data_IF_694074165010
#
_entry.id   IF_694074165010
#
_cell.length_a   1.000
_cell.length_b   1.000
_cell.length_c   1.000
_cell.angle_alpha   90.00
_cell.angle_beta   90.00
_cell.angle_gamma   90.00
#
_symmetry.space_group_name_H-M   'P 1'
#
loop_
_entity.id
_entity.type
_entity.pdbx_description
1 polymer ?
#
# COMPACT_ATOMS: atom_id res chain seq x y z
N UNK A 1 15.05 -25.67 -23.69
CA UNK A 1 16.06 -26.64 -23.40
C UNK A 1 17.56 -25.81 -24.25
N UNK A 2 17.67 -24.97 -24.75
CA UNK A 2 18.56 -24.38 -25.62
C UNK A 2 19.44 -23.83 -24.25
N UNK A 3 19.02 -23.57 -23.05
CA UNK A 3 19.42 -22.03 -22.64
C UNK A 3 20.61 -22.70 -21.23
N UNK A 4 19.99 -24.28 -20.71
CA UNK A 4 21.21 -24.92 -20.36
C UNK A 4 22.12 -25.67 -20.86
N UNK A 5 21.92 -25.98 -22.82
CA UNK A 5 22.69 -26.16 -23.80
C UNK A 5 24.40 -25.36 -23.52
N UNK A 6 23.65 -23.83 -23.48
CA UNK A 6 24.40 -22.99 -23.75
C UNK A 6 25.52 -23.01 -22.02
N UNK A 7 25.06 -23.23 -20.89
CA UNK A 7 25.65 -22.97 -20.14
C UNK A 7 26.58 -24.60 -19.26
N UNK A 8 25.57 -25.35 -20.05
CA UNK A 8 26.81 -26.28 -19.98
C UNK A 8 28.08 -26.65 -21.02
N UNK A 9 28.01 -25.91 -22.31
CA UNK A 9 28.73 -25.97 -23.20
C UNK A 9 29.87 -24.56 -22.83
N UNK A 10 29.40 -23.63 -22.00
CA UNK A 10 30.14 -22.24 -21.50
C UNK A 10 31.10 -22.85 -20.38
N UNK A 11 30.58 -23.74 -19.43
CA UNK A 11 31.09 -24.80 -18.67
C UNK A 11 32.15 -25.24 -18.52
N UNK A 12 32.17 -26.00 -20.09
CA UNK A 12 33.09 -26.90 -20.95
C UNK A 12 34.28 -26.30 -21.74
N UNK A 13 34.24 -25.00 -21.79
CA UNK A 13 35.15 -23.58 -22.35
C UNK A 13 35.45 -23.48 -21.32
N UNK A 14 35.08 -23.03 -19.99
CA UNK A 14 35.55 -21.51 -19.18
C UNK A 14 35.32 -20.74 -19.87
N UNK A 15 33.78 -20.57 -20.21
CA UNK A 15 33.62 -19.36 -20.80
C UNK A 15 32.34 -18.93 -19.87
N UNK A 16 32.72 -17.13 -19.36
CA UNK A 16 31.53 -16.77 -19.06
C UNK A 16 29.78 -16.61 -19.75
N UNK A 17 28.88 -17.78 -19.15
CA UNK A 17 28.14 -17.61 -20.08
C UNK A 17 26.89 -16.40 -20.46
N UNK A 18 27.24 -15.03 -19.47
CA UNK A 18 27.29 -13.45 -19.91
C UNK A 18 27.83 -12.88 -20.96
N UNK A 19 29.07 -13.73 -21.51
CA UNK A 19 29.69 -13.02 -22.31
C UNK A 19 29.69 -14.14 -23.64
N UNK A 20 28.68 -14.66 -23.81
CA UNK A 20 28.48 -15.65 -24.43
C UNK A 20 27.50 -15.67 -25.19
N UNK A 21 27.15 -16.36 -26.84
CA UNK A 21 25.86 -16.51 -26.78
C UNK A 21 25.53 -17.74 -27.97
N UNK A 22 24.39 -18.12 -28.20
CA UNK A 22 24.23 -19.60 -28.79
C UNK A 22 23.96 -19.30 -30.51
N UNK A 23 24.08 -19.65 -31.17
CA UNK A 23 23.23 -19.35 -32.58
C UNK A 23 23.40 -20.82 -33.26
N UNK A 24 22.00 -20.88 -33.27
CA UNK A 24 20.93 -21.84 -33.42
C UNK A 24 20.77 -21.86 -34.37
N UNK A 25 20.32 -22.68 -36.04
CA UNK A 25 19.76 -22.97 -36.72
C UNK A 25 20.41 -22.82 -38.15
N UNK A 26 21.90 -23.29 -38.00
CA UNK A 26 22.91 -23.03 -39.28
C UNK A 26 22.80 -24.17 -40.04
N UNK A 27 22.98 -24.45 -41.53
CA UNK A 27 22.70 -26.17 -42.39
C UNK A 27 24.08 -26.32 -42.15
N UNK A 28 23.97 -27.65 -42.56
CA UNK A 28 26.05 -28.53 -41.93
C UNK A 28 26.19 -28.17 -43.11
N UNK A 29 26.06 -27.96 -44.23
CA UNK A 29 26.54 -27.57 -45.67
C UNK A 29 27.06 -26.22 -45.38
N UNK A 30 27.38 -25.27 -44.05
CA UNK A 30 28.09 -23.80 -44.22
C UNK A 30 29.34 -23.70 -43.89
N UNK A 31 30.58 -23.58 -44.29
CA UNK A 31 31.83 -23.51 -43.99
C UNK A 31 32.13 -22.57 -42.49
N UNK A 32 33.12 -22.36 -42.13
CA UNK A 32 33.51 -21.60 -40.64
C UNK A 32 33.45 -20.30 -41.09
N UNK A 33 34.32 -19.97 -42.32
CA UNK A 33 33.97 -18.20 -42.79
C UNK A 33 32.94 -17.78 -42.75
N UNK A 34 32.12 -18.33 -43.81
CA UNK A 34 30.83 -18.02 -43.96
C UNK A 34 30.04 -17.68 -42.52
N UNK A 35 30.05 -18.60 -41.35
CA UNK A 35 29.63 -18.24 -40.46
C UNK A 35 29.84 -17.04 -39.34
N UNK A 36 31.24 -16.88 -39.83
CA UNK A 36 32.37 -16.06 -39.01
C UNK A 36 31.92 -14.26 -39.60
N UNK A 37 31.34 -14.52 -40.92
CA UNK A 37 30.97 -13.43 -42.04
C UNK A 37 29.23 -13.29 -41.69
N UNK A 38 28.77 -13.88 -41.43
CA UNK A 38 27.39 -14.01 -40.68
C UNK A 38 26.85 -13.25 -39.67
N UNK A 39 28.04 -13.71 -38.50
CA UNK A 39 27.71 -13.37 -37.08
C UNK A 39 28.38 -12.04 -37.37
N UNK A 40 29.76 -11.78 -38.30
CA UNK A 40 29.73 -10.19 -38.21
C UNK A 40 29.40 -9.38 -38.82
N UNK A 41 28.41 -9.75 -39.67
CA UNK A 41 27.59 -9.12 -40.12
C UNK A 41 25.63 -8.90 -39.29
N UNK A 42 25.77 -10.00 -38.40
CA UNK A 42 24.44 -10.40 -37.72
C UNK A 42 24.51 -9.40 -36.09
N UNK A 43 25.87 -9.67 -35.88
CA UNK A 43 26.42 -8.77 -34.16
C UNK A 43 27.20 -7.56 -34.67
N UNK A 44 27.44 -7.43 -36.10
CA UNK A 44 27.94 -5.34 -35.59
C UNK A 44 27.68 -4.78 -34.37
N UNK A 45 26.53 -4.94 -33.65
CA UNK A 45 25.82 -3.82 -32.66
C UNK A 45 26.76 -4.22 -31.43
N UNK A 46 26.78 -5.89 -31.24
CA UNK A 46 27.68 -6.27 -30.38
C UNK A 46 28.90 -6.46 -29.44
N UNK A 47 29.72 -5.80 -31.01
CA UNK A 47 31.35 -5.49 -30.70
C UNK A 47 32.25 -6.62 -31.52
N UNK A 48 33.41 -6.80 -30.83
CA UNK A 48 33.81 -8.31 -31.71
C UNK A 48 33.75 -9.30 -31.01
N UNK A 49 32.99 -10.27 -32.11
CA UNK A 49 32.19 -11.50 -31.83
C UNK A 49 33.38 -12.04 -32.11
N UNK A 50 33.57 -13.49 -31.29
CA UNK A 50 34.40 -14.73 -31.99
C UNK A 50 34.07 -15.95 -31.82
N UNK A 51 33.92 -16.43 -32.83
CA UNK A 51 33.25 -18.02 -32.75
C UNK A 51 34.17 -19.44 -32.05
N UNK A 52 33.91 -19.55 -30.88
CA UNK A 52 34.22 -20.17 -30.11
C UNK A 52 33.97 -21.78 -30.21
N UNK A 53 32.88 -22.46 -30.34
CA UNK A 53 32.84 -23.88 -31.24
C UNK A 53 31.55 -24.09 -32.15
N UNK A 54 31.18 -25.30 -32.55
CA UNK A 54 30.59 -25.50 -33.40
C UNK A 54 30.15 -27.07 -33.06
N UNK A 55 29.00 -27.55 -32.95
CA UNK A 55 28.17 -28.62 -32.54
C UNK A 55 27.01 -28.88 -33.38
N UNK A 56 27.45 -29.86 -34.33
CA UNK A 56 26.22 -30.37 -34.81
C UNK A 56 25.49 -31.29 -34.26
N UNK A 57 23.73 -31.01 -34.50
CA UNK A 57 23.05 -31.96 -33.47
C UNK A 57 22.44 -32.92 -34.39
N UNK A 58 22.29 -34.13 -34.50
CA UNK A 58 21.48 -34.84 -34.85
C UNK A 58 19.75 -35.12 -34.64
N UNK A 59 19.54 -34.10 -33.72
CA UNK A 59 18.00 -34.58 -33.04
C UNK A 59 17.57 -33.32 -34.30
N UNK A 60 18.00 -31.87 -34.44
CA UNK A 60 17.50 -30.90 -35.10
C UNK A 60 18.39 -30.61 -36.94
N UNK A 61 19.00 -31.77 -37.34
CA UNK A 61 19.96 -32.25 -38.36
C UNK A 61 20.59 -30.62 -38.74
N UNK A 62 20.79 -29.97 -37.85
CA UNK A 62 21.83 -28.26 -37.67
C UNK A 62 22.64 -28.24 -37.58
N UNK A 63 23.74 -27.57 -37.53
CA UNK A 63 24.61 -26.80 -36.79
C UNK A 63 24.04 -25.98 -35.43
N UNK A 64 24.91 -25.90 -34.70
CA UNK A 64 25.10 -24.50 -33.50
C UNK A 64 25.82 -24.31 -33.23
N UNK A 65 26.54 -23.13 -33.13
CA UNK A 65 27.98 -22.28 -32.90
C UNK A 65 27.89 -21.65 -31.44
N UNK A 66 28.62 -21.84 -31.00
CA UNK A 66 29.13 -20.63 -29.72
C UNK A 66 29.79 -19.49 -30.08
N UNK A 67 29.35 -18.81 -29.75
CA UNK A 67 29.99 -17.44 -30.04
C UNK A 67 30.09 -16.72 -28.51
N UNK A 68 31.61 -15.97 -28.78
CA UNK A 68 32.44 -15.39 -27.32
C UNK A 68 32.52 -13.83 -27.85
N UNK A 69 31.37 -12.78 -26.46
CA UNK A 69 32.02 -11.92 -27.28
C UNK A 69 32.84 -11.09 -26.08
N UNK A 70 33.44 -9.78 -26.61
CA UNK A 70 34.80 -9.16 -26.11
C UNK A 70 34.28 -8.57 -24.62
N UNK A 71 32.87 -7.93 -24.27
CA UNK A 71 32.08 -7.06 -23.80
C UNK A 71 30.46 -7.83 -23.57
N UNK A 72 31.11 -7.79 -21.84
CA UNK A 72 29.45 -7.56 -21.32
C UNK A 72 28.12 -6.88 -21.75
N UNK A 73 27.55 -7.31 -22.46
CA UNK A 73 26.52 -6.72 -23.06
C UNK A 73 24.90 -7.13 -22.97
N UNK A 74 24.62 -5.49 -22.80
CA UNK A 74 22.85 -5.60 -22.21
C UNK A 74 21.78 -6.51 -23.18
N UNK A 75 21.38 -6.47 -22.48
CA UNK A 75 20.02 -7.40 -23.38
C UNK A 75 19.30 -7.09 -23.92
N UNK A 76 18.92 -5.55 -24.03
CA UNK A 76 18.41 -4.72 -25.55
C UNK A 76 18.85 -4.84 -26.29
N UNK A 77 20.28 -5.05 -26.86
CA UNK A 77 20.70 -4.89 -27.88
C UNK A 77 20.93 -5.92 -28.67
N UNK A 78 21.06 -7.37 -28.36
CA UNK A 78 21.26 -8.47 -28.64
C UNK A 78 19.85 -8.94 -30.10
N UNK A 79 20.30 -8.71 -30.97
CA UNK A 79 19.13 -9.32 -31.93
C UNK A 79 18.58 -10.85 -31.65
N UNK A 80 17.14 -11.25 -31.45
CA UNK A 80 16.81 -12.49 -31.35
C UNK A 80 17.13 -13.73 -32.81
N UNK A 81 17.10 -12.94 -33.45
CA UNK A 81 17.67 -13.19 -34.82
C UNK A 81 18.73 -12.95 -36.10
N UNK A 82 19.29 -13.49 -37.08
CA UNK A 82 20.12 -12.98 -37.59
C UNK A 82 19.93 -13.38 -38.99
N UNK A 83 20.40 -12.50 -40.59
CA UNK A 83 20.15 -13.46 -41.49
C UNK A 83 21.25 -14.29 -41.59
N UNK A 84 21.34 -15.53 -42.49
CA UNK A 84 22.53 -16.59 -42.50
C UNK A 84 21.82 -17.52 -43.96
N UNK A 85 23.09 -17.76 -44.43
CA UNK A 85 23.09 -19.13 -45.51
C UNK A 85 22.07 -20.18 -44.71
N UNK A 86 21.01 -20.38 -46.20
CA UNK A 86 19.98 -21.29 -45.50
C UNK A 86 18.86 -20.89 -44.68
N UNK A 87 18.62 -19.51 -44.37
CA UNK A 87 17.29 -19.13 -43.66
C UNK A 87 17.82 -17.83 -42.56
N UNK A 88 17.05 -17.99 -41.54
CA UNK A 88 17.08 -17.09 -40.30
C UNK A 88 17.63 -17.69 -39.31
N UNK A 89 18.73 -17.64 -38.91
CA UNK A 89 19.62 -18.20 -37.73
C UNK A 89 19.29 -17.38 -36.39
N UNK A 90 18.16 -18.40 -35.56
CA UNK A 90 17.81 -17.78 -33.82
C UNK A 90 19.49 -17.63 -33.33
N UNK A 91 19.19 -16.31 -32.60
CA UNK A 91 20.87 -16.18 -31.40
C UNK A 91 19.83 -16.40 -29.95
N UNK A 92 20.54 -17.04 -29.11
CA UNK A 92 19.93 -17.26 -27.75
C UNK A 92 20.85 -16.90 -27.04
N UNK A 93 20.72 -15.95 -26.05
CA UNK A 93 21.38 -15.61 -25.30
C UNK A 93 21.16 -15.45 -23.57
N UNK A 94 21.77 -15.30 -22.79
CA UNK A 94 21.37 -15.46 -20.98
C UNK A 94 20.78 -14.03 -20.85
N UNK A 95 19.69 -14.14 -20.29
CA UNK A 95 19.17 -12.24 -19.28
C UNK A 95 19.76 -12.40 -18.69
N UNK A 96 20.34 -11.31 -18.46
CA UNK A 96 20.51 -10.85 -17.10
C UNK A 96 19.72 -11.13 -16.01
N UNK A 97 19.48 -11.30 -15.16
CA UNK A 97 18.21 -12.66 -14.05
C UNK A 97 17.71 -11.14 -13.51
N UNK A 98 16.45 -10.71 -13.76
CA UNK A 98 16.07 -9.51 -13.08
C UNK A 98 16.39 -9.85 -11.56
N UNK A 99 16.75 -10.85 -10.97
CA UNK A 99 17.17 -10.74 -9.34
C UNK A 99 18.32 -10.05 -9.59
N UNK A 100 19.50 -9.82 -9.83
CA UNK A 100 20.60 -9.40 -9.70
C UNK A 100 20.53 -7.57 -9.40
N UNK A 101 19.71 -7.13 -10.59
CA UNK A 101 19.12 -5.28 -10.23
C UNK A 101 18.39 -5.33 -9.36
N UNK A 102 17.68 -6.23 -9.11
CA UNK A 102 16.72 -5.81 -7.53
C UNK A 102 17.28 -6.59 -6.54
N UNK A 103 18.22 -7.34 -6.38
CA UNK A 103 19.32 -7.56 -5.30
C UNK A 103 20.30 -6.44 -5.11
N UNK A 104 20.83 -6.22 -6.35
CA UNK A 104 21.79 -5.01 -6.12
C UNK A 104 20.98 -3.35 -5.46
N UNK A 105 19.72 -3.04 -6.04
CA UNK A 105 18.83 -1.77 -5.50
C UNK A 105 18.71 -2.05 -4.43
N UNK A 106 18.31 -3.70 -3.66
CA UNK A 106 17.59 -4.01 -2.84
C UNK A 106 18.79 -3.97 -1.33
N UNK A 107 20.05 -4.16 -1.85
CA UNK A 107 21.08 -3.98 -1.29
C UNK A 107 21.65 -2.51 -0.78
N UNK A 108 21.85 -2.14 -2.08
CA UNK A 108 21.67 -0.45 -2.16
C UNK A 108 21.16 0.14 -1.03
N UNK A 109 19.50 -0.09 -0.71
CA UNK A 109 18.18 0.30 -0.08
C UNK A 109 18.53 0.06 1.39
N UNK A 110 18.70 -1.24 1.59
CA UNK A 110 19.43 -1.85 3.02
C UNK A 110 20.97 -1.23 3.53
N UNK A 111 21.98 -1.23 2.80
CA UNK A 111 22.77 -0.70 3.53
C UNK A 111 22.18 1.20 3.99
N UNK A 112 21.53 1.75 3.16
CA UNK A 112 20.94 2.91 3.13
C UNK A 112 20.08 3.18 4.65
N UNK A 113 19.51 2.02 4.88
CA UNK A 113 18.84 1.86 6.47
C UNK A 113 19.55 1.06 7.41
N UNK A 114 20.86 1.19 7.63
CA UNK A 114 21.70 0.34 8.30
C UNK A 114 21.85 -1.05 8.92
N UNK A 115 20.95 -1.97 7.84
CA UNK A 115 20.39 -3.20 8.05
C UNK A 115 21.10 -3.84 6.96
N UNK A 116 21.94 -5.25 7.54
CA UNK A 116 22.72 -5.84 6.26
C UNK A 116 21.44 -6.89 6.26
N UNK A 117 21.82 -7.19 4.93
CA UNK A 117 21.38 -8.35 4.17
C UNK A 117 21.74 -9.85 5.10
N UNK A 118 22.99 -9.73 5.55
CA UNK A 118 23.46 -10.73 6.01
C UNK A 118 23.67 -11.07 7.27
N UNK A 119 22.84 -10.44 7.85
CA UNK A 119 21.92 -10.06 9.16
C UNK A 119 20.93 -10.54 9.60
N UNK A 120 19.65 -10.44 8.56
CA UNK A 120 18.85 -11.05 8.25
C UNK A 120 18.58 -12.80 8.19
N UNK A 121 19.19 -12.91 7.29
CA UNK A 121 19.60 -14.21 7.32
C UNK A 121 20.39 -15.02 8.09
N UNK A 122 21.23 -14.28 9.18
CA UNK A 122 21.73 -14.71 10.60
C UNK A 122 20.75 -15.00 11.39
N UNK A 123 19.73 -13.96 11.65
CA UNK A 123 18.78 -14.28 12.50
C UNK A 123 17.55 -15.40 12.40
N UNK A 124 17.57 -15.89 11.11
CA UNK A 124 16.49 -17.37 10.72
C UNK A 124 17.64 -18.31 10.95
N UNK A 125 18.78 -18.41 10.68
CA UNK A 125 19.82 -19.79 10.41
C UNK A 125 20.04 -20.56 11.98
N UNK A 126 18.87 -20.37 13.16
CA UNK A 126 18.92 -21.07 14.11
C UNK A 126 18.10 -22.36 13.40
N UNK A 127 18.58 -23.36 12.74
CA UNK A 127 18.15 -24.80 12.99
C UNK A 127 18.58 -25.76 11.91
N UNK A 128 19.45 -25.12 10.59
CA UNK A 128 20.16 -26.35 9.81
C UNK A 128 21.45 -25.34 9.39
N UNK A 129 22.52 -26.35 9.66
CA UNK A 129 23.54 -26.37 9.25
C UNK A 129 23.23 -26.12 7.00
N UNK A 130 24.64 -25.28 6.88
CA UNK A 130 24.18 -25.40 5.16
C UNK A 130 25.06 -26.38 4.12
N UNK A 131 25.68 -27.34 5.10
CA UNK A 131 26.59 -28.51 4.09
C UNK A 131 25.92 -29.77 4.37
N UNK A 132 24.16 -30.47 4.21
CA UNK A 132 23.81 -31.07 3.65
C UNK A 132 22.20 -30.98 2.94
N UNK A 133 22.27 -29.72 1.90
CA UNK A 133 22.03 -29.73 1.05
C UNK A 133 22.14 -30.44 -0.50
N UNK A 134 23.05 -31.45 -0.11
CA UNK A 134 23.25 -32.19 -0.79
C UNK A 134 22.92 -33.55 -1.70
N UNK A 135 22.10 -33.49 -2.42
CA UNK A 135 22.65 -34.38 -3.80
C UNK A 135 21.00 -34.98 -4.04
N UNK A 136 19.87 -35.47 -2.92
CA UNK A 136 19.02 -36.41 -3.33
C UNK A 136 17.24 -35.80 -3.47
N UNK A 137 17.26 -34.46 -3.15
CA UNK A 137 15.84 -34.12 -3.21
C UNK A 137 15.31 -33.79 -4.65
N UNK A 138 13.98 -34.53 -5.05
CA UNK A 138 13.05 -34.38 -5.95
C UNK A 138 12.60 -32.80 -6.47
N UNK A 139 13.31 -32.51 -7.42
CA UNK A 139 13.01 -31.01 -8.38
C UNK A 139 11.67 -30.72 -8.01
N UNK A 140 10.47 -31.08 -7.95
CA UNK A 140 9.24 -31.09 -7.48
C UNK A 140 8.51 -30.47 -6.55
N UNK A 141 9.82 -30.72 -5.47
CA UNK A 141 9.81 -30.31 -4.17
C UNK A 141 10.41 -28.83 -4.02
N UNK A 142 11.13 -28.22 -4.65
CA UNK A 142 12.08 -27.55 -4.95
C UNK A 142 11.43 -25.96 -4.72
N UNK A 143 10.94 -26.29 -5.93
CA UNK A 143 9.97 -25.29 -6.38
C UNK A 143 9.05 -24.36 -5.56
N UNK A 144 8.17 -24.85 -4.67
CA UNK A 144 6.93 -24.37 -4.03
C UNK A 144 7.75 -23.85 -2.47
N UNK A 145 9.55 -24.64 -2.28
CA UNK A 145 10.01 -24.46 -1.38
C UNK A 145 10.69 -22.73 -1.47
N UNK A 146 11.17 -22.67 -3.00
CA UNK A 146 12.13 -21.86 -3.41
C UNK A 146 10.74 -20.17 -3.42
N UNK A 147 10.18 -20.70 -4.30
CA UNK A 147 8.57 -19.83 -4.46
C UNK A 147 8.15 -19.15 -2.91
N UNK A 148 8.28 -20.39 -2.10
CA UNK A 148 8.02 -19.52 -0.31
C UNK A 148 8.89 -18.74 0.18
N UNK A 149 9.81 -19.26 -0.42
CA UNK A 149 11.02 -18.59 0.58
C UNK A 149 11.59 -17.34 -0.45
N UNK A 150 11.42 -17.34 -1.64
CA UNK A 150 11.24 -16.15 -2.17
C UNK A 150 9.92 -15.21 -2.07
N UNK A 151 8.75 -15.43 -1.79
CA UNK A 151 7.79 -14.77 -1.15
C UNK A 151 8.02 -14.66 0.52
N UNK A 152 8.54 -14.96 0.90
CA UNK A 152 8.76 -14.73 2.21
C UNK A 152 10.56 -13.28 2.58
N UNK A 153 11.10 -13.95 1.66
CA UNK A 153 12.34 -12.97 1.47
C UNK A 153 11.88 -11.34 0.55
N UNK A 154 10.97 -11.89 -0.26
CA UNK A 154 10.09 -10.33 -0.75
C UNK A 154 9.18 -9.98 0.02
N UNK A 155 8.30 -10.50 0.89
CA UNK A 155 7.32 -9.78 2.20
C UNK A 155 8.03 -8.46 2.46
N UNK A 156 9.04 -8.17 2.77
CA UNK A 156 9.75 -6.60 3.39
C UNK A 156 9.30 -5.67 2.41
N UNK A 157 9.55 -6.07 1.27
CA UNK A 157 9.32 -5.01 -0.04
C UNK A 157 8.01 -5.13 -0.32
N UNK A 158 7.51 -6.22 -0.97
CA UNK A 158 5.81 -5.92 -0.40
C UNK A 158 5.00 -5.33 0.43
N UNK A 159 5.36 -5.04 1.42
CA UNK A 159 5.00 -4.26 2.16
C UNK A 159 5.28 -3.29 2.28
N UNK A 160 6.67 -2.55 1.77
CA UNK A 160 6.87 -1.46 1.19
C UNK A 160 6.39 -1.03 -0.35
N UNK A 161 5.95 -1.69 -1.20
CA UNK A 161 5.32 -1.38 -2.04
C UNK A 161 3.92 -1.26 -1.53
N UNK A 162 3.45 -1.84 -1.31
CA UNK A 162 2.04 -1.58 -0.21
C UNK A 162 2.10 -0.49 0.73
N UNK A 163 2.81 0.56 0.86
CA UNK A 163 2.81 1.42 1.83
C UNK A 163 2.04 2.31 1.15
N UNK A 164 1.15 2.72 2.00
CA UNK A 164 0.40 4.30 1.95
C UNK A 164 0.87 4.97 3.55
N UNK A 165 1.77 5.95 3.05
CA UNK A 165 1.77 7.12 4.18
C UNK A 165 0.78 7.53 4.94
N UNK A 166 0.95 7.57 6.29
CA UNK A 166 -0.24 8.07 6.86
C UNK A 166 0.05 9.44 6.65
N UNK A 167 -0.88 10.28 6.86
CA UNK A 167 -0.51 12.14 7.24
C UNK A 167 -0.10 11.47 8.49
N UNK A 168 0.57 13.22 8.40
CA UNK A 168 1.57 13.87 9.39
C UNK A 168 0.78 14.74 10.61
N UNK A 169 1.19 14.39 12.08
CA UNK A 169 0.76 15.13 12.78
C UNK A 169 1.61 15.49 13.70
N UNK A 170 1.69 16.67 14.11
CA UNK A 170 3.18 17.44 14.95
C UNK A 170 2.69 17.60 16.59
N UNK A 171 0.98 18.02 16.58
CA UNK A 171 0.35 18.62 17.79
C UNK A 171 0.63 20.23 17.65
N UNK A 172 1.34 20.50 16.94
CA UNK A 172 1.25 22.31 16.82
C UNK A 172 -0.06 22.51 16.53
N UNK A 173 -0.32 23.82 17.47
CA UNK A 173 -1.81 24.81 16.89
C UNK A 173 -0.95 26.08 16.75
N UNK A 174 -0.99 26.65 15.57
CA UNK A 174 -1.56 26.02 13.94
C UNK A 174 -0.56 25.12 13.31
N UNK A 175 -1.55 24.22 12.76
CA UNK A 175 -0.55 23.38 12.02
C UNK A 175 0.01 23.87 11.16
N UNK A 176 1.00 23.31 11.02
CA UNK A 176 1.75 23.42 9.47
C UNK A 176 1.29 23.05 8.05
N UNK A 177 1.68 23.92 7.06
CA UNK A 177 1.36 23.47 5.88
C UNK A 177 1.74 21.90 5.39
N UNK A 178 0.73 20.97 5.34
CA UNK A 178 1.14 19.48 5.11
C UNK A 178 0.76 18.49 6.32
N UNK A 179 0.55 19.13 7.18
CA UNK A 179 -0.12 18.74 8.58
C UNK A 179 -1.38 18.73 9.23
N UNK A 180 -2.33 17.75 9.78
CA UNK A 180 -3.38 17.67 9.83
C UNK A 180 -3.52 18.09 11.58
N UNK A 181 -5.12 18.49 11.44
CA UNK A 181 -5.81 18.49 12.81
C UNK A 181 -5.53 17.44 13.64
N UNK A 182 -5.65 17.26 15.07
CA UNK A 182 -5.77 16.25 15.47
C UNK A 182 -6.67 15.10 15.31
N UNK A 183 -8.24 15.44 15.40
CA UNK A 183 -9.06 15.06 15.01
C UNK A 183 -9.02 14.22 13.68
N UNK A 184 -9.18 14.95 12.52
CA UNK A 184 -8.58 14.61 11.49
C UNK A 184 -7.69 13.39 11.23
N UNK A 185 -6.59 13.53 11.66
CA UNK A 185 -5.46 12.51 11.64
C UNK A 185 -6.15 11.31 12.49
N UNK A 186 -6.54 11.47 13.56
CA UNK A 186 -6.94 10.46 14.62
C UNK A 186 -7.91 9.33 13.62
N UNK A 187 -8.82 10.04 13.21
CA UNK A 187 -9.83 9.12 12.49
C UNK A 187 -8.91 8.44 11.21
N UNK A 188 -8.36 9.09 10.39
CA UNK A 188 -7.56 8.48 9.12
C UNK A 188 -6.38 7.64 9.84
N UNK A 189 -6.00 7.79 10.81
CA UNK A 189 -4.33 6.80 11.52
C UNK A 189 -5.66 5.64 11.83
N UNK A 190 -6.69 5.81 12.17
CA UNK A 190 -7.70 4.67 12.89
C UNK A 190 -8.50 3.80 11.87
N UNK A 191 -8.89 4.22 10.84
CA UNK A 191 -9.00 3.63 9.36
C UNK A 191 -8.05 2.84 8.87
N UNK A 192 -6.88 3.46 8.78
CA UNK A 192 -6.00 2.86 8.16
C UNK A 192 -5.34 1.94 8.96
N UNK A 193 -5.12 1.85 10.16
CA UNK A 193 -5.06 0.93 10.36
C UNK A 193 -5.49 -0.49 10.88
N UNK A 194 -6.94 -0.38 10.72
CA UNK A 194 -7.77 -1.41 10.73
C UNK A 194 -7.44 -2.32 9.05
N UNK A 195 -7.39 -1.23 8.04
CA UNK A 195 -6.85 -2.03 6.78
C UNK A 195 -5.54 -2.91 6.34
N UNK A 196 -4.76 -2.12 7.26
CA UNK A 196 -3.44 -3.13 7.04
C UNK A 196 -2.89 -4.30 7.44
N UNK A 197 -3.26 -5.23 6.69
CA UNK A 197 -2.43 -6.86 7.17
C UNK A 197 -1.05 -6.70 7.08
N UNK A 198 -0.57 -5.56 8.18
CA UNK A 198 0.59 -5.91 8.34
C UNK A 198 0.90 -6.18 9.89
N UNK A 199 1.80 -6.58 10.38
CA UNK A 199 2.41 -6.66 11.69
C UNK A 199 2.48 -5.88 12.94
N UNK A 200 2.10 -5.78 14.03
CA UNK A 200 1.68 -4.54 15.27
C UNK A 200 2.89 -3.90 15.13
N UNK A 201 3.74 -4.99 15.11
CA UNK A 201 5.55 -4.24 15.03
C UNK A 201 5.03 -2.86 14.06
N UNK A 202 4.91 -3.40 12.54
CA UNK A 202 5.26 -2.53 11.46
C UNK A 202 4.01 -1.22 11.30
N UNK A 203 3.07 -1.56 12.32
CA UNK A 203 1.79 -0.50 12.75
C UNK A 203 2.51 0.43 13.14
N UNK A 204 3.13 -0.22 14.43
CA UNK A 204 3.81 1.12 15.20
C UNK A 204 4.92 1.29 14.41
N UNK A 205 5.62 1.37 14.23
CA UNK A 205 6.85 1.74 13.16
C UNK A 205 5.98 2.85 12.48
N UNK A 206 4.78 2.58 11.74
CA UNK A 206 4.60 3.72 10.41
C UNK A 206 3.36 4.64 11.54
N UNK A 207 2.97 4.48 12.85
CA UNK A 207 2.53 5.58 13.41
C UNK A 207 3.69 6.56 13.80
N UNK A 208 5.02 6.02 14.66
CA UNK A 208 5.99 6.89 14.75
C UNK A 208 6.64 7.49 13.77
N UNK A 209 6.49 7.09 12.66
CA UNK A 209 7.04 7.83 11.26
C UNK A 209 6.14 9.30 11.04
N UNK A 210 4.60 8.94 11.34
CA UNK A 210 3.33 9.89 11.01
C UNK A 210 3.65 11.17 11.84
N UNK A 211 4.09 10.94 13.17
CA UNK A 211 4.18 11.53 14.73
C UNK A 211 5.15 12.76 14.08
N UNK A 212 5.03 13.76 14.34
CA UNK A 212 6.24 15.13 14.62
C UNK A 212 6.33 15.92 15.99
N UNK A 213 7.21 16.44 16.28
CA UNK A 213 6.75 17.90 17.05
C UNK A 213 6.97 17.19 18.52
N UNK A 214 5.90 17.95 19.44
CA UNK A 214 4.91 17.34 20.69
C UNK A 214 4.85 16.20 20.33
N UNK A 215 3.69 15.54 19.63
CA UNK A 215 3.18 14.22 19.61
C UNK A 215 4.23 12.88 19.05
N UNK A 216 5.26 13.28 18.63
CA UNK A 216 6.34 12.66 18.74
C UNK A 216 6.73 12.27 20.29
N UNK A 217 7.58 13.63 20.89
CA UNK A 217 7.92 13.41 22.22
C UNK A 217 6.95 13.20 23.51
N UNK A 218 5.50 13.08 23.22
CA UNK A 218 4.92 12.25 23.89
C UNK A 218 5.29 10.89 23.73
N UNK A 219 5.33 10.13 22.39
CA UNK A 219 5.11 8.88 21.97
C UNK A 219 6.63 8.34 23.10
N UNK A 220 7.44 9.65 22.47
CA UNK A 220 9.06 8.81 23.27
C UNK A 220 8.48 8.56 24.33
N UNK A 221 8.74 9.58 25.33
CA UNK A 221 8.77 9.38 26.84
C UNK A 221 7.64 7.78 27.46
N UNK A 222 6.86 7.60 26.70
CA UNK A 222 6.27 6.65 26.93
C UNK A 222 6.74 5.19 26.23
N UNK A 223 7.55 5.12 25.59
CA UNK A 223 8.29 4.14 25.23
C UNK A 223 9.25 4.08 26.06
N UNK A 224 10.06 4.51 27.02
CA UNK A 224 11.23 4.98 27.35
C UNK A 224 10.69 4.15 29.37
N UNK A 225 9.35 4.31 29.44
CA UNK A 225 8.79 3.63 30.12
C UNK A 225 8.01 2.55 30.35
N UNK A 226 7.41 2.03 28.72
CA UNK A 226 7.25 0.90 28.10
C UNK A 226 7.92 0.85 26.70
N UNK A 227 8.77 -0.44 26.06
CA UNK A 227 9.22 -0.55 25.30
C UNK A 227 8.03 -1.40 24.38
N UNK A 228 7.44 -2.15 25.29
CA UNK A 228 6.40 -3.01 24.38
C UNK A 228 4.83 -2.07 24.00
N UNK A 229 4.82 -0.61 24.68
CA UNK A 229 4.00 -0.17 24.05
C UNK A 229 3.22 -0.35 22.68
N UNK A 230 1.58 -0.59 23.17
CA UNK A 230 1.11 -0.76 21.96
C UNK A 230 0.48 0.18 20.86
N UNK A 231 0.15 -0.02 19.50
CA UNK A 231 -0.61 1.14 18.79
C UNK A 231 -1.28 1.41 19.21
N UNK A 232 -2.56 1.03 20.13
CA UNK A 232 -3.67 1.25 20.90
C UNK A 232 -3.73 2.29 21.35
N UNK A 233 -2.47 1.97 22.68
CA UNK A 233 -1.90 2.43 23.82
C UNK A 233 -1.20 3.94 23.46
N UNK A 234 -0.49 4.13 22.38
CA UNK A 234 -0.12 5.32 21.60
C UNK A 234 -1.01 5.91 21.57
N UNK A 235 -2.37 5.59 20.76
CA UNK A 235 -3.41 6.73 19.98
C UNK A 235 -4.00 7.11 21.21
N UNK A 236 -4.26 6.34 22.55
CA UNK A 236 -5.08 6.64 23.61
C UNK A 236 -4.17 7.70 24.43
N UNK A 237 -2.95 7.79 24.36
CA UNK A 237 -2.00 8.53 24.83
C UNK A 237 -2.25 10.22 24.24
N UNK A 238 -1.91 9.83 22.83
CA UNK A 238 -2.28 11.38 21.81
C UNK A 238 -3.51 11.58 22.23
N UNK A 239 -4.56 11.20 22.24
CA UNK A 239 -6.15 11.45 22.65
C UNK A 239 -5.70 12.10 23.87
N UNK A 240 -5.39 11.36 25.34
CA UNK A 240 -5.27 12.34 26.40
C UNK A 240 -4.37 13.54 26.52
N UNK A 241 -3.53 14.19 25.51
CA UNK A 241 -2.28 15.09 25.56
C UNK A 241 -2.90 16.13 24.87
N UNK A 242 -3.30 15.50 23.24
CA UNK A 242 -3.90 16.25 22.29
C UNK A 242 -4.93 16.43 21.68
N UNK A 243 -6.38 15.29 22.56
CA UNK A 243 -7.61 15.07 22.13
C UNK A 243 -8.06 16.82 22.78
N UNK A 244 -9.66 17.11 21.98
CA UNK A 244 -9.91 18.07 22.62
C UNK A 244 -10.84 17.41 23.74
N UNK A 245 -9.88 17.60 25.19
CA UNK A 245 -11.02 17.32 26.46
C UNK A 245 -11.56 18.03 26.34
N UNK A 246 -13.00 17.62 25.85
CA UNK A 246 -14.57 18.33 26.02
C UNK A 246 -14.62 18.44 27.86
N UNK A 247 -14.74 18.91 28.33
CA UNK A 247 -14.69 18.42 29.52
C UNK A 247 -16.71 18.11 29.65
N UNK A 248 -17.00 17.47 29.73
CA UNK A 248 -18.52 16.71 30.49
C UNK A 248 -19.30 17.22 30.19
N UNK A 249 -19.26 18.68 31.17
CA UNK A 249 -20.27 19.66 31.64
C UNK A 249 -20.26 20.55 30.54
N UNK A 250 -18.84 21.16 29.82
CA UNK A 250 -18.64 21.81 28.69
C UNK A 250 -19.56 21.59 27.55
N UNK A 251 -19.73 20.44 27.25
CA UNK A 251 -20.08 19.69 26.22
C UNK A 251 -21.75 20.10 26.35
N UNK A 252 -21.86 19.31 27.53
CA UNK A 252 -23.39 19.36 27.91
C UNK A 252 -24.10 20.44 28.05
N UNK A 253 -22.99 22.00 28.19
CA UNK A 253 -23.82 23.31 28.70
C UNK A 253 -23.50 23.45 27.11
N UNK A 254 -23.10 23.46 25.84
CA UNK A 254 -22.74 23.59 24.50
C UNK A 254 -23.91 22.57 24.01
N UNK A 255 -24.10 21.62 24.18
CA UNK A 255 -24.88 21.31 23.72
C UNK A 255 -26.50 21.77 23.55
N UNK A 256 -26.94 21.65 25.18
CA UNK A 256 -28.25 22.55 25.67
C UNK A 256 -28.20 24.31 25.44
N UNK A 257 -27.02 25.22 25.13
CA UNK A 257 -27.03 25.99 24.49
C UNK A 257 -26.93 26.43 23.07
N UNK A 258 -27.40 25.15 21.71
CA UNK A 258 -27.19 24.99 20.77
C UNK A 258 -28.51 25.26 20.30
N UNK A 259 -28.79 26.38 20.46
CA UNK A 259 -30.48 26.50 18.79
C UNK A 259 -30.28 27.06 17.55
N UNK A 260 -31.14 27.05 17.18
CA UNK A 260 -31.40 26.96 15.88
C UNK A 260 -30.72 29.00 15.62
N UNK A 261 -29.92 28.79 14.68
CA UNK A 261 -29.86 30.41 14.07
C UNK A 261 -30.88 30.47 13.15
N UNK A 262 -31.02 32.12 13.11
CA UNK A 262 -31.59 32.65 12.20
C UNK A 262 -31.10 32.37 10.76
N UNK A 263 -32.28 32.17 9.70
CA UNK A 263 -31.97 31.99 8.54
C UNK A 263 -31.52 30.25 8.32
N UNK A 264 -31.28 29.38 9.44
CA UNK A 264 -30.46 28.38 9.02
C UNK A 264 -32.00 27.36 9.45
N UNK A 265 -32.25 26.51 7.95
CA UNK A 265 -32.91 25.76 7.69
C UNK A 265 -33.10 24.33 9.30
N UNK A 266 -33.63 23.99 9.54
CA UNK A 266 -33.90 22.88 10.70
C UNK A 266 -33.24 21.54 10.46
N UNK A 267 -33.51 21.09 9.04
CA UNK A 267 -32.44 20.04 8.95
C UNK A 267 -30.71 20.37 9.11
N UNK A 268 -30.42 21.14 8.97
CA UNK A 268 -29.49 21.97 9.14
C UNK A 268 -28.67 21.65 10.63
N UNK A 269 -29.86 22.56 11.78
CA UNK A 269 -29.76 22.91 12.70
C UNK A 269 -29.30 20.75 13.45
N UNK A 270 -30.53 20.22 13.26
CA UNK A 270 -30.33 18.70 13.72
C UNK A 270 -29.07 17.99 13.13
N UNK A 271 -28.18 18.34 12.20
CA UNK A 271 -26.68 17.51 11.69
C UNK A 271 -25.94 18.42 12.23
N UNK A 272 -26.37 19.95 12.71
CA UNK A 272 -25.10 20.52 13.51
C UNK A 272 -25.36 19.97 15.06
N UNK A 273 -26.22 19.82 15.24
CA UNK A 273 -26.12 19.12 16.97
C UNK A 273 -25.78 18.07 17.05
N UNK A 274 -26.25 16.63 16.46
CA UNK A 274 -25.88 15.58 16.25
C UNK A 274 -24.55 15.02 16.58
N UNK A 275 -23.54 15.68 16.52
CA UNK A 275 -22.42 15.57 16.68
C UNK A 275 -21.58 15.48 18.48
N UNK A 276 -22.57 16.50 18.87
CA UNK A 276 -22.41 17.01 20.28
C UNK A 276 -22.99 15.78 20.94
N UNK A 277 -24.55 15.72 20.68
CA UNK A 277 -25.01 14.76 21.39
C UNK A 277 -24.27 12.73 21.19
N UNK A 278 -23.96 12.87 20.45
CA UNK A 278 -22.96 11.82 19.94
C UNK A 278 -21.80 11.53 20.82
N UNK A 279 -21.11 12.46 20.92
CA UNK A 279 -19.87 12.62 21.83
C UNK A 279 -20.35 12.51 23.49
N UNK A 280 -21.36 12.81 23.60
CA UNK A 280 -22.11 12.97 25.04
C UNK A 280 -22.43 11.43 25.55
N UNK A 281 -22.92 11.08 24.32
CA UNK A 281 -22.99 9.35 24.32
C UNK A 281 -21.64 8.76 24.63
N UNK A 282 -20.49 9.21 24.23
CA UNK A 282 -19.53 8.38 24.10
C UNK A 282 -18.87 8.53 25.48
N UNK A 283 -18.98 9.91 25.89
CA UNK A 283 -18.66 10.27 27.31
C UNK A 283 -19.71 9.70 28.37
N UNK A 284 -20.06 8.54 28.03
CA UNK A 284 -21.55 8.29 29.23
C UNK A 284 -22.28 9.48 30.00
N UNK A 285 -22.32 10.36 29.34
CA UNK A 285 -22.95 11.41 29.91
C UNK A 285 -24.44 11.23 29.44
N UNK A 286 -24.66 10.48 28.43
CA UNK A 286 -26.41 10.83 28.07
C UNK A 286 -26.24 8.87 27.67
N UNK A 287 -27.69 7.98 28.22
CA UNK A 287 -27.75 6.93 28.01
C UNK A 287 -27.80 6.52 26.65
N UNK A 288 -27.39 4.98 25.71
CA UNK A 288 -27.63 4.62 24.65
C UNK A 288 -29.53 4.59 24.43
N UNK A 289 -29.80 3.81 25.68
CA UNK A 289 -31.49 3.92 25.44
C UNK A 289 -32.54 5.21 25.27
N UNK A 290 -31.68 6.45 25.79
CA UNK A 290 -32.45 7.90 26.03
C UNK A 290 -32.02 8.56 25.08
N UNK A 291 -30.87 8.35 24.14
CA UNK A 291 -30.29 8.96 23.05
C UNK A 291 -31.50 9.68 22.10
N UNK A 292 -32.36 8.89 21.45
CA UNK A 292 -33.54 9.77 20.87
C UNK A 292 -34.19 10.61 21.49
N UNK A 293 -35.15 10.39 22.66
CA UNK A 293 -35.71 11.47 23.35
C UNK A 293 -34.46 12.57 23.96
N UNK A 294 -33.32 12.45 24.14
CA UNK A 294 -32.59 13.41 24.40
C UNK A 294 -32.60 14.41 22.80
N UNK A 295 -32.41 13.72 21.89
CA UNK A 295 -32.29 14.50 20.58
C UNK A 295 -33.68 14.86 20.56
N UNK A 296 -35.07 14.87 20.74
CA UNK A 296 -36.21 15.00 20.40
C UNK A 296 -36.59 16.19 21.22
N UNK A 297 -36.24 16.37 22.48
CA UNK A 297 -36.36 17.11 23.98
C UNK A 297 -35.48 18.80 23.29
N UNK A 298 -33.85 18.18 22.87
CA UNK A 298 -33.22 19.60 22.47
C UNK A 298 -33.78 20.21 21.19
N UNK A 299 -34.26 19.13 20.48
CA UNK A 299 -34.82 19.85 18.66
C UNK A 299 -36.19 20.88 19.68
N UNK A 300 -37.25 20.23 20.22
CA UNK A 300 -38.22 20.57 20.52
C UNK A 300 -37.92 22.24 21.44
N UNK A 301 -36.56 21.92 22.45
CA UNK A 301 -36.03 23.13 23.39
C UNK A 301 -35.60 24.12 21.97
N UNK A 302 -35.00 23.83 21.24
CA UNK A 302 -33.99 24.32 20.52
C UNK A 302 -33.99 25.17 18.97
N UNK A 303 -35.60 24.25 18.54
CA UNK A 303 -35.93 24.79 17.32
C UNK A 303 -37.06 25.79 17.37
N UNK A 304 -36.37 26.76 16.24
CA UNK A 304 -37.64 28.05 16.14
C UNK A 304 -39.04 27.76 15.67
N UNK A 305 -38.98 26.79 14.58
CA UNK A 305 -40.36 26.00 14.25
C UNK A 305 -41.47 26.00 15.08
N UNK A 306 -42.54 26.50 14.72
CA UNK A 306 -43.42 26.08 16.82
C UNK A 306 -44.66 25.28 15.51
N UNK A 307 -44.46 24.86 14.18
CA UNK A 307 -45.17 24.08 13.58
C UNK A 307 -45.15 22.48 13.89
N UNK A 308 -43.52 22.09 13.62
CA UNK A 308 -42.94 20.91 14.07
C UNK A 308 -43.11 20.61 15.64
N UNK A 309 -42.76 21.95 16.77
CA UNK A 309 -43.53 21.60 17.87
C UNK A 309 -44.81 20.58 18.24
N UNK A 310 -45.99 21.20 17.25
CA UNK A 310 -47.30 20.41 17.40
C UNK A 310 -47.70 19.23 16.74
N UNK A 311 -46.35 19.23 15.63
CA UNK A 311 -46.41 17.81 14.96
C UNK A 311 -45.58 16.66 15.65
N UNK A 312 -44.68 16.99 15.74
CA UNK A 312 -43.06 16.31 17.13
C UNK A 312 -43.49 16.11 18.15
N UNK A 313 -45.23 16.57 18.55
CA UNK A 313 -45.45 16.24 20.00
C UNK A 313 -46.53 15.33 19.83
N UNK A 314 -45.11 14.08 19.80
CA UNK A 314 -45.30 12.68 19.90
C UNK A 314 -46.55 12.28 21.14
N UNK A 315 -47.98 11.52 21.00
CA UNK A 315 -48.46 11.54 22.01
C UNK A 315 -47.78 10.64 23.21
N UNK A 316 -47.51 11.34 24.38
CA UNK A 316 -47.57 11.08 25.35
C UNK A 316 -47.16 9.94 26.22
N UNK A 317 -46.35 8.66 25.38
CA UNK A 317 -45.41 7.32 25.73
C UNK A 317 -44.99 6.23 24.42
N UNK A 318 -45.00 7.18 23.74
CA UNK A 318 -44.08 5.92 22.35
C UNK A 318 -42.87 6.08 22.01
N UNK A 319 -42.13 5.42 21.83
CA UNK A 319 -40.24 5.60 21.89
C UNK A 319 -40.19 7.21 20.43
N UNK A 320 -38.85 7.71 21.07
CA UNK A 320 -38.67 8.92 20.06
C UNK A 320 -38.40 8.39 19.11
N UNK A 321 -38.06 8.57 18.07
CA UNK A 321 -38.19 8.76 16.63
C UNK A 321 -36.40 9.11 16.61
N UNK A 322 -35.53 7.88 15.87
CA UNK A 322 -34.95 8.02 15.04
C UNK A 322 -33.88 9.30 14.37
N UNK A 323 -32.81 9.39 14.31
CA UNK A 323 -32.33 10.43 13.63
C UNK A 323 -32.79 11.14 12.40
N UNK A 324 -32.73 9.57 11.75
CA UNK A 324 -33.23 9.61 10.23
C UNK A 324 -34.82 9.64 10.09
N UNK A 325 -35.50 9.35 10.49
CA UNK A 325 -36.64 9.45 11.04
C UNK A 325 -37.53 11.01 11.02
N UNK A 326 -36.52 11.42 12.18
CA UNK A 326 -36.50 12.93 12.59
C UNK A 326 -35.90 14.04 11.02
N UNK A 327 -35.22 13.58 10.50
CA UNK A 327 -34.88 14.46 9.41
C UNK A 327 -35.93 14.16 8.03
N UNK A 328 -36.25 13.17 7.63
CA UNK A 328 -37.72 12.36 7.21
C UNK A 328 -38.38 13.51 7.04
N UNK A 329 -39.17 13.50 8.53
CA UNK A 329 -40.35 14.17 8.34
C UNK A 329 -39.67 15.94 8.72
N UNK A 330 -38.83 16.22 9.15
CA UNK A 330 -38.00 17.88 9.06
C UNK A 330 -38.30 18.17 7.28
N UNK A 331 -37.59 17.49 6.61
CA UNK A 331 -37.70 17.40 5.16
C UNK A 331 -38.79 17.37 4.73
N UNK A 332 -39.87 16.76 4.79
CA UNK A 332 -41.14 17.62 3.98
C UNK A 332 -42.14 18.72 4.76
N UNK A 333 -41.96 19.02 5.82
CA UNK A 333 -42.39 20.13 6.08
C UNK A 333 -41.53 21.01 5.78
N UNK A 334 -39.78 20.94 5.27
CA UNK A 334 -39.34 22.14 4.80
C UNK A 334 -39.99 22.52 3.76
N UNK A 335 -39.96 20.99 3.16
CA UNK A 335 -40.56 21.31 1.49
C UNK A 335 -41.56 22.20 0.98
N UNK A 336 -42.68 21.30 2.28
CA UNK A 336 -44.06 22.23 2.61
C UNK A 336 -44.12 23.83 2.91
N UNK A 337 -43.62 24.32 3.75
CA UNK A 337 -43.49 25.73 4.05
C UNK A 337 -43.06 26.08 2.98
N UNK A 338 -41.93 25.47 1.74
CA UNK A 338 -41.44 26.22 0.64
C UNK A 338 -42.07 26.47 -0.53
N UNK A 339 -43.31 25.38 -0.66
CA UNK A 339 -44.50 25.59 -1.45
C UNK A 339 -45.10 26.76 -1.23
N UNK A 340 -45.56 26.63 -0.03
CA UNK A 340 -46.91 27.81 0.77
C UNK A 340 -46.05 29.00 0.75
N UNK A 341 -44.71 29.58 0.84
CA UNK A 341 -43.96 30.76 0.67
C UNK A 341 -44.12 30.95 -0.67
N UNK A 342 -44.15 30.40 -2.08
CA UNK A 342 -43.62 30.70 -3.50
C UNK A 342 -45.18 30.94 -3.84
N UNK A 343 -46.51 30.19 -3.30
CA UNK A 343 -47.72 30.55 -3.71
C UNK A 343 -48.13 31.72 -3.25
N UNK A 344 -47.40 32.34 -2.14
CA UNK A 344 -47.56 33.42 -1.68
C UNK A 344 -46.86 34.60 -2.43
N UNK A 345 -45.95 34.07 -2.43
CA UNK A 345 -45.37 35.53 -3.63
C UNK A 345 -45.68 35.87 -5.07
N UNK A 346 -46.48 34.49 -5.66
CA UNK A 346 -47.13 34.21 -6.77
C UNK A 346 -48.46 35.00 -6.41
N UNK A 347 -49.40 35.06 -5.79
CA UNK A 347 -50.61 35.91 -5.49
C UNK A 347 -50.14 37.43 -5.28
N UNK A 348 -49.01 37.45 -4.79
CA UNK A 348 -48.73 39.40 -4.66
C UNK A 348 -47.81 39.92 -5.87
N UNK A 349 -47.84 39.38 -6.94
CA UNK A 349 -47.43 39.64 -7.74
C UNK A 349 -48.26 39.85 -9.28
#
# INVERSE_FOLDING_TARGET
MTLRLLEDWCRGMDVDPRRAVLVAGIPPTCTVAEIEEALRAGLAPLGECRLLGRMFRRDENRNVALVGLTEETSHAVVPKEIPGKGGVWRVIFKPPGLDNELLSRLNEFLEGEGTRLGELTRARAYGNDPSDLGQNMIPEVQAPMLARALEEALQPVLQYLKYKKLRVFSGSNPPEPGEEEFESWLFHTTEMMKTWRVSDMEKRRRLLESLRGPAFDVIRVLKTDNPFITVAECLQALEQVFGVIDNPRELQIKYLTTYQKDEEKLSAYVLRLEPLLQKLVERGVIEKDVVNQARLDQILAGAVCRTLRRKLALPQGGPAPGLLQLLELIKEEEAAEEEEALLQEGHLS
#
